data_IF_138179990168
#
_entry.id   IF_138179990168
#
_cell.length_a   1.000
_cell.length_b   1.000
_cell.length_c   1.000
_cell.angle_alpha   90.00
_cell.angle_beta   90.00
_cell.angle_gamma   90.00
#
_symmetry.space_group_name_H-M   'P 1'
#
loop_
_entity.id
_entity.type
_entity.pdbx_description
1 polymer ?
#
# COMPACT_ATOMS: atom_id res chain seq x y z
N UNK A 1 22.79 -8.04 24.56
CA UNK A 1 23.05 -9.91 23.68
C UNK A 1 22.12 -9.54 22.12
N UNK A 2 23.04 -9.68 21.15
CA UNK A 2 22.76 -9.16 19.90
C UNK A 2 22.56 -10.88 19.39
N UNK A 3 21.54 -10.98 18.02
CA UNK A 3 21.08 -11.34 17.04
C UNK A 3 19.76 -11.23 16.32
N UNK A 4 19.62 -10.76 15.61
CA UNK A 4 17.94 -10.69 15.21
C UNK A 4 18.23 -9.75 13.55
N UNK A 5 19.43 -9.71 13.39
CA UNK A 5 19.92 -8.30 11.98
C UNK A 5 20.83 -9.19 10.84
N UNK A 6 20.77 -10.35 10.74
CA UNK A 6 21.67 -11.00 9.77
C UNK A 6 21.18 -12.77 8.94
N UNK A 7 19.85 -12.78 9.33
CA UNK A 7 18.80 -13.98 8.71
C UNK A 7 17.90 -14.20 7.49
N UNK A 8 17.27 -12.39 7.73
CA UNK A 8 16.89 -11.84 6.57
C UNK A 8 17.76 -11.55 5.55
N UNK A 9 19.08 -11.01 5.72
CA UNK A 9 20.01 -10.78 4.91
C UNK A 9 20.77 -12.17 4.12
N UNK A 10 20.92 -13.03 4.97
CA UNK A 10 21.65 -14.05 4.20
C UNK A 10 20.27 -14.98 3.67
N UNK A 11 19.58 -15.03 3.94
CA UNK A 11 18.17 -15.55 2.91
C UNK A 11 18.39 -14.53 1.56
N UNK A 12 18.44 -13.35 1.57
CA UNK A 12 18.67 -12.50 0.36
C UNK A 12 19.71 -13.17 -0.83
N UNK A 13 20.80 -13.27 0.02
CA UNK A 13 22.11 -13.82 -0.57
C UNK A 13 21.93 -14.83 -1.65
N UNK A 14 20.91 -16.07 -0.99
CA UNK A 14 20.97 -18.05 -1.84
C UNK A 14 20.13 -17.55 -3.07
N UNK A 15 19.63 -16.28 -3.38
CA UNK A 15 18.67 -16.27 -4.48
C UNK A 15 19.17 -15.25 -5.50
N UNK A 16 20.80 -14.94 -5.56
CA UNK A 16 21.49 -14.36 -6.84
C UNK A 16 21.32 -15.56 -7.84
N UNK A 17 20.31 -15.81 -8.94
CA UNK A 17 19.94 -16.61 -10.34
C UNK A 17 21.17 -15.12 -10.96
N UNK A 18 22.42 -15.94 -11.37
CA UNK A 18 22.91 -15.34 -12.44
C UNK A 18 22.67 -15.71 -13.79
N UNK A 19 21.84 -14.87 -14.54
CA UNK A 19 21.38 -14.57 -16.07
C UNK A 19 20.24 -15.94 -16.28
N UNK A 20 19.52 -15.64 -17.56
CA UNK A 20 18.98 -16.17 -18.04
C UNK A 20 17.52 -17.10 -17.94
N UNK A 21 17.17 -17.47 -16.66
CA UNK A 21 16.15 -17.98 -16.03
C UNK A 21 15.00 -17.18 -15.51
N UNK A 22 14.29 -16.44 -16.49
CA UNK A 22 13.93 -15.40 -15.93
C UNK A 22 12.47 -14.80 -16.10
N UNK A 23 11.19 -16.20 -16.61
CA UNK A 23 9.73 -15.89 -16.46
C UNK A 23 9.79 -16.97 -15.57
N UNK A 24 10.42 -17.65 -15.29
CA UNK A 24 9.94 -19.14 -14.76
C UNK A 24 9.97 -19.29 -12.96
N UNK A 25 11.14 -18.49 -12.37
CA UNK A 25 10.84 -18.46 -10.90
C UNK A 25 10.24 -17.63 -10.10
N UNK A 26 9.71 -16.80 -11.17
CA UNK A 26 8.62 -15.81 -11.14
C UNK A 26 7.45 -15.96 -11.02
N UNK A 27 6.83 -16.94 -12.23
CA UNK A 27 5.66 -18.00 -11.63
C UNK A 27 5.76 -18.43 -11.00
N UNK A 28 7.00 -19.46 -10.55
CA UNK A 28 7.08 -20.19 -9.32
C UNK A 28 6.96 -19.69 -7.73
N UNK A 29 7.73 -18.68 -7.70
CA UNK A 29 7.28 -17.03 -6.58
C UNK A 29 6.07 -16.93 -6.88
N UNK A 30 5.27 -16.58 -8.17
CA UNK A 30 3.77 -16.20 -8.02
C UNK A 30 2.89 -17.14 -7.87
N UNK A 31 3.43 -17.73 -8.07
CA UNK A 31 2.12 -19.49 -8.27
C UNK A 31 2.47 -20.64 -6.47
N UNK A 32 3.61 -20.14 -5.78
CA UNK A 32 3.77 -20.62 -4.88
C UNK A 32 2.78 -19.26 -3.67
N UNK A 33 2.78 -17.79 -4.06
CA UNK A 33 2.02 -16.90 -3.10
C UNK A 33 0.72 -16.90 -3.52
N UNK A 34 -0.12 -17.91 -5.05
CA UNK A 34 -1.11 -17.93 -5.70
C UNK A 34 -1.98 -19.40 -5.18
N UNK A 35 -0.97 -20.68 -5.08
CA UNK A 35 -1.56 -21.51 -4.44
C UNK A 35 -2.17 -21.67 -2.75
N UNK A 36 -2.35 -20.90 -1.93
CA UNK A 36 -2.50 -20.71 -1.17
C UNK A 36 -3.74 -19.82 -0.86
N UNK A 37 -4.64 -19.85 -1.74
CA UNK A 37 -6.30 -19.46 -1.71
C UNK A 37 -6.82 -18.59 -2.53
N UNK A 38 -6.59 -18.85 -4.04
CA UNK A 38 -7.40 -18.19 -5.08
C UNK A 38 -7.44 -19.18 -6.33
N UNK A 39 -8.44 -19.64 -6.47
CA UNK A 39 -8.59 -20.44 -7.74
C UNK A 39 -8.87 -19.39 -9.03
N UNK A 40 -8.85 -18.17 -8.93
CA UNK A 40 -8.68 -17.12 -9.97
C UNK A 40 -7.45 -16.60 -10.35
N UNK A 41 -6.52 -17.44 -9.96
CA UNK A 41 -4.65 -17.35 -10.78
C UNK A 41 -5.69 -17.55 -12.11
N UNK A 42 -5.80 -16.00 -12.65
CA UNK A 42 -5.90 -15.37 -14.41
C UNK A 42 -4.94 -15.19 -14.69
N UNK A 43 -4.47 -15.43 -15.95
CA UNK A 43 -3.48 -15.24 -16.85
C UNK A 43 -3.08 -13.70 -17.11
N UNK A 44 -4.21 -12.99 -16.55
CA UNK A 44 -4.36 -11.55 -16.18
C UNK A 44 -3.21 -10.60 -15.46
N UNK A 45 -2.10 -11.62 -14.78
CA UNK A 45 -0.98 -10.81 -13.93
C UNK A 45 -0.10 -11.07 -15.09
N UNK A 46 0.55 -11.99 -15.76
CA UNK A 46 1.08 -11.38 -17.39
C UNK A 46 0.94 -11.14 -17.74
N UNK A 47 -0.66 -10.93 -18.57
CA UNK A 47 -1.21 -9.82 -19.55
C UNK A 47 -1.07 -8.49 -19.13
N UNK A 48 -1.18 -8.14 -17.88
CA UNK A 48 -1.51 -7.01 -18.03
C UNK A 48 -0.11 -6.22 -17.21
N UNK A 49 0.88 -6.65 -16.78
CA UNK A 49 2.33 -6.47 -16.54
C UNK A 49 3.39 -6.44 -16.85
N UNK A 50 3.80 -6.53 -18.67
CA UNK A 50 4.76 -6.82 -18.80
C UNK A 50 5.68 -5.73 -18.39
N UNK A 51 5.99 -4.53 -18.02
CA UNK A 51 7.25 -3.74 -17.35
C UNK A 51 7.81 -4.17 -15.91
N UNK A 52 6.46 -4.50 -15.31
CA UNK A 52 6.86 -5.53 -13.83
C UNK A 52 7.57 -6.42 -14.35
N UNK A 53 7.32 -7.32 -14.54
CA UNK A 53 7.87 -9.01 -15.04
C UNK A 53 9.22 -8.24 -15.82
N UNK A 54 9.45 -7.70 -16.45
CA UNK A 54 11.05 -7.25 -17.20
C UNK A 54 11.47 -6.50 -16.26
N UNK A 55 11.04 -5.54 -15.23
CA UNK A 55 12.26 -5.46 -14.18
C UNK A 55 12.88 -6.40 -13.07
N UNK A 56 13.98 -6.98 -13.39
CA UNK A 56 14.27 -8.17 -12.71
C UNK A 56 13.97 -8.37 -11.31
N UNK A 57 12.73 -9.61 -11.12
CA UNK A 57 11.87 -9.85 -10.52
C UNK A 57 12.88 -9.97 -8.53
N UNK A 58 13.41 -11.07 -8.83
CA UNK A 58 14.55 -11.30 -7.38
C UNK A 58 14.57 -9.80 -6.69
N UNK A 59 15.85 -8.96 -7.80
CA UNK A 59 15.83 -7.93 -7.01
C UNK A 59 14.96 -6.60 -7.00
N UNK A 60 13.90 -6.81 -7.30
CA UNK A 60 12.97 -5.54 -7.16
C UNK A 60 11.40 -5.97 -6.52
N UNK A 61 10.87 -7.72 -6.72
CA UNK A 61 9.64 -7.08 -6.54
C UNK A 61 9.36 -8.35 -5.14
N UNK A 62 10.69 -9.18 -5.26
CA UNK A 62 11.28 -9.91 -3.93
C UNK A 62 10.76 -9.04 -2.61
N UNK A 63 11.97 -8.12 -2.64
CA UNK A 63 11.91 -7.64 -1.63
C UNK A 63 10.86 -6.73 -0.85
N UNK A 64 9.78 -6.29 -1.87
CA UNK A 64 8.86 -5.87 -1.49
C UNK A 64 7.34 -6.87 -0.98
N UNK A 65 7.75 -8.08 -1.57
CA UNK A 65 6.60 -9.15 -0.98
C UNK A 65 6.61 -9.39 0.53
N UNK A 66 8.70 -9.57 0.92
CA UNK A 66 8.72 -9.94 1.98
C UNK A 66 8.13 -8.89 2.90
N UNK A 67 8.77 -7.09 2.72
CA UNK A 67 8.45 -6.50 3.36
C UNK A 67 6.91 -6.58 3.45
N UNK A 68 5.97 -6.26 2.76
CA UNK A 68 4.45 -6.75 3.36
C UNK A 68 4.55 -8.04 4.12
N UNK A 69 4.56 -8.94 3.55
CA UNK A 69 4.85 -9.89 4.93
C UNK A 69 5.55 -9.84 6.20
N UNK A 70 6.48 -9.17 6.19
CA UNK A 70 7.13 -8.52 7.49
C UNK A 70 6.22 -7.27 8.54
N UNK A 71 5.22 -6.83 7.61
CA UNK A 71 4.54 -6.30 8.67
C UNK A 71 2.87 -6.69 8.71
N UNK A 72 3.36 -8.29 9.04
CA UNK A 72 1.75 -9.07 9.16
C UNK A 72 0.76 -9.08 7.79
N UNK A 73 0.93 -8.38 6.75
CA UNK A 73 -0.09 -8.81 5.51
C UNK A 73 -0.27 -10.15 5.24
N UNK A 74 -1.25 -11.00 5.40
CA UNK A 74 -1.14 -12.34 5.26
C UNK A 74 -1.06 -12.46 3.47
N UNK A 75 -0.86 -13.84 2.98
CA UNK A 75 0.01 -14.25 2.07
C UNK A 75 -1.50 -14.02 1.31
N UNK A 76 -3.18 -14.24 0.85
CA UNK A 76 -4.01 -14.54 0.34
C UNK A 76 -4.49 -13.28 -0.09
N UNK A 77 -4.27 -12.37 0.80
CA UNK A 77 -4.65 -10.85 1.21
C UNK A 77 -3.54 -10.20 0.26
N UNK A 78 -2.69 -10.49 0.23
CA UNK A 78 -1.80 -9.76 -1.00
C UNK A 78 -1.96 -10.46 -2.10
N UNK A 79 -1.80 -11.41 -2.44
CA UNK A 79 -1.66 -11.95 -3.71
C UNK A 79 -2.95 -11.45 -4.44
N UNK A 80 -4.35 -11.42 -3.89
CA UNK A 80 -5.17 -10.97 -4.07
C UNK A 80 -5.44 -9.22 -4.43
N UNK A 81 -4.67 -8.90 -3.83
CA UNK A 81 -4.80 -6.74 -3.66
C UNK A 81 -3.60 -6.63 -4.57
N UNK A 82 -2.82 -7.24 -5.15
CA UNK A 82 -1.67 -6.83 -5.53
C UNK A 82 -1.90 -7.45 -7.09
N UNK A 83 -3.31 -8.16 -7.53
CA UNK A 83 -3.52 -8.66 -8.50
C UNK A 83 -4.27 -7.92 -8.97
N UNK A 84 -5.26 -7.25 -8.33
CA UNK A 84 -6.16 -5.80 -8.83
C UNK A 84 -5.31 -4.37 -8.50
N UNK A 85 -4.56 -4.26 -7.33
CA UNK A 85 -3.42 -2.92 -7.36
C UNK A 85 -2.21 -3.17 -7.57
N UNK A 86 -1.70 -3.61 -8.61
CA UNK A 86 -0.47 -3.37 -9.51
C UNK A 86 0.88 -2.34 -8.92
N UNK A 87 -0.01 -0.98 -9.29
CA UNK A 87 0.81 0.09 -8.82
C UNK A 87 1.94 0.31 -7.57
N UNK A 88 1.59 -0.08 -6.80
CA UNK A 88 2.34 -0.24 -5.55
C UNK A 88 3.53 -0.95 -5.56
N UNK A 89 3.39 -1.54 -6.40
CA UNK A 89 4.71 -2.54 -7.05
C UNK A 89 5.50 -1.98 -7.82
N UNK A 90 5.46 -0.59 -8.32
CA UNK A 90 6.16 0.35 -9.31
C UNK A 90 6.90 1.22 -8.34
N UNK A 91 6.69 1.25 -7.13
CA UNK A 91 7.09 1.67 -5.98
C UNK A 91 7.98 1.71 -5.25
N UNK A 92 9.24 3.08 -5.29
CA UNK A 92 10.49 2.11 -4.33
C UNK A 92 10.09 1.88 -3.13
N UNK A 93 10.88 0.38 -2.61
CA UNK A 93 10.40 0.11 -1.15
C UNK A 93 11.49 0.78 -0.09
N UNK A 94 12.99 1.51 -0.36
CA UNK A 94 13.25 2.00 0.46
C UNK A 94 12.76 3.60 0.58
N UNK A 95 12.27 4.14 -0.27
CA UNK A 95 12.24 5.54 -0.78
C UNK A 95 10.54 5.74 -0.78
N UNK A 96 9.85 4.88 -0.70
CA UNK A 96 8.17 5.09 -0.64
C UNK A 96 7.43 3.95 0.29
N UNK A 97 7.60 2.76 0.45
CA UNK A 97 7.00 2.08 1.11
C UNK A 97 7.12 2.08 2.37
N UNK A 98 8.51 1.86 2.34
CA UNK A 98 9.07 1.84 3.77
C UNK A 98 8.74 3.32 4.62
N UNK A 99 8.77 3.96 4.01
CA UNK A 99 8.15 5.56 4.36
C UNK A 99 6.94 5.97 5.01
N UNK A 100 6.37 5.27 3.89
CA UNK A 100 4.46 5.86 3.61
C UNK A 100 4.13 4.59 5.03
N UNK A 101 4.98 3.22 5.03
CA UNK A 101 4.35 2.49 6.01
C UNK A 101 4.42 3.12 7.30
N UNK A 102 5.44 3.49 7.93
CA UNK A 102 6.25 4.56 8.94
C UNK A 102 5.20 5.96 9.58
N UNK A 103 4.91 6.71 8.59
CA UNK A 103 4.00 7.15 8.52
C UNK A 103 2.51 7.24 8.53
N UNK A 104 2.24 6.06 8.43
CA UNK A 104 0.56 5.74 8.39
C UNK A 104 0.65 4.57 10.04
N UNK A 105 1.59 4.02 10.23
CA UNK A 105 2.15 3.60 11.54
C UNK A 105 2.16 4.29 12.53
N UNK A 106 2.40 5.49 12.32
CA UNK A 106 2.47 6.52 13.39
C UNK A 106 1.17 7.12 13.79
N UNK A 107 0.36 6.94 12.80
CA UNK A 107 -0.52 7.62 12.62
C UNK A 107 -1.49 6.51 13.39
N UNK A 108 -1.82 5.58 12.93
CA UNK A 108 -2.48 4.54 13.24
C UNK A 108 -2.35 4.08 14.71
N UNK A 109 -1.09 3.83 15.02
CA UNK A 109 -0.37 3.29 16.38
C UNK A 109 0.21 1.64 16.42
N UNK A 110 -0.17 1.13 14.81
CA UNK A 110 -0.01 -0.33 14.90
C UNK A 110 0.28 -0.60 13.41
N UNK A 111 0.46 -2.03 13.67
CA UNK A 111 0.87 -2.06 11.91
C UNK A 111 -0.44 -3.10 11.68
N UNK A 112 -0.92 -3.97 12.65
CA UNK A 112 -2.30 -4.50 12.05
C UNK A 112 -3.38 -3.43 11.50
N UNK A 113 -3.19 -2.17 12.18
CA UNK A 113 -4.22 -1.20 11.52
C UNK A 113 -3.87 -0.99 10.21
N UNK A 114 -2.71 -0.50 10.14
CA UNK A 114 -1.51 -0.43 8.69
C UNK A 114 -2.25 -1.76 7.75
N UNK A 115 -2.16 -2.65 7.91
CA UNK A 115 -2.55 -3.71 6.66
C UNK A 115 -4.35 -3.96 6.58
N UNK A 116 -4.84 -3.61 7.88
CA UNK A 116 -6.96 -3.46 7.78
C UNK A 116 -6.35 -2.52 6.22
N UNK A 117 -5.95 -1.57 6.33
CA UNK A 117 -6.34 -0.23 5.16
C UNK A 117 -5.71 -0.80 4.36
N UNK A 118 -4.59 -1.30 4.10
CA UNK A 118 -3.94 -2.25 3.07
C UNK A 118 -4.99 -3.13 2.54
N UNK A 119 -5.21 -3.92 3.05
CA UNK A 119 -6.56 -4.71 2.54
C UNK A 119 -7.54 -4.04 1.99
N UNK A 120 -8.13 -2.93 2.57
CA UNK A 120 -9.40 -2.40 1.89
C UNK A 120 -8.88 -1.88 0.81
N UNK A 121 -7.51 -0.60 0.63
CA UNK A 121 -7.09 -0.15 -0.40
C UNK A 121 -5.44 -0.39 -0.35
N UNK A 122 -5.00 -0.99 -1.26
CA UNK A 122 -3.45 -0.97 -1.35
C UNK A 122 -2.75 0.75 -1.60
N UNK A 123 -3.62 1.57 -2.34
CA UNK A 123 -3.13 3.02 -3.01
C UNK A 123 -2.78 3.73 -0.94
N UNK A 124 -3.16 3.40 -0.11
CA UNK A 124 -2.83 3.94 0.93
C UNK A 124 -1.70 4.41 1.18
N UNK A 125 -0.69 3.41 0.96
CA UNK A 125 1.04 3.88 0.31
C UNK A 125 1.19 5.60 -0.63
N UNK A 126 0.21 5.72 -0.78
CA UNK A 126 -0.06 7.20 -1.60
C UNK A 126 -0.63 8.53 -0.70
N UNK A 127 -1.05 7.85 0.21
CA UNK A 127 -1.83 8.78 1.25
C UNK A 127 -1.12 9.76 1.84
N UNK A 128 0.55 10.13 2.04
CA UNK A 128 1.10 10.97 2.93
C UNK A 128 0.58 12.41 2.58
N UNK A 129 1.13 12.45 1.37
CA UNK A 129 0.52 14.09 0.38
C UNK A 129 -0.89 14.75 1.04
N UNK A 130 -1.75 14.09 1.28
CA UNK A 130 -2.65 14.32 1.41
C UNK A 130 -3.64 13.92 2.90
N UNK A 131 -2.65 13.61 3.72
CA UNK A 131 -2.58 13.51 5.03
C UNK A 131 -1.94 14.50 5.38
N UNK A 132 -0.50 14.83 5.10
CA UNK A 132 -0.16 16.63 5.57
C UNK A 132 -0.98 17.49 4.70
N UNK A 133 -1.44 17.63 3.97
CA UNK A 133 -2.49 18.53 3.67
C UNK A 133 -3.61 18.62 4.86
N UNK A 134 -4.53 17.35 5.05
CA UNK A 134 -5.17 17.88 6.20
C UNK A 134 -5.10 18.01 7.36
N UNK A 135 -3.67 17.84 7.64
CA UNK A 135 -3.16 18.71 9.31
C UNK A 135 -3.01 20.06 8.84
N UNK A 136 -2.89 20.54 7.59
CA UNK A 136 -2.21 22.26 7.34
C UNK A 136 -3.50 23.01 7.11
N UNK A 137 -4.48 22.15 7.09
CA UNK A 137 -6.20 22.55 6.99
C UNK A 137 -6.60 22.69 8.41
N UNK A 138 -5.91 22.19 9.61
CA UNK A 138 -6.62 21.87 10.89
C UNK A 138 -7.37 20.68 11.31
N UNK A 139 -7.63 19.74 10.06
CA UNK A 139 -8.29 18.77 10.29
C UNK A 139 -7.74 17.84 11.49
N UNK A 140 -8.84 17.69 12.87
CA UNK A 140 -8.03 16.82 14.26
C UNK A 140 -7.55 15.02 13.45
N UNK A 141 -6.45 15.25 13.89
CA UNK A 141 -6.07 13.59 14.01
C UNK A 141 -6.68 12.69 13.74
N UNK A 142 -7.56 12.83 14.81
CA UNK A 142 -9.00 11.87 15.16
C UNK A 142 -9.79 11.57 13.69
N UNK A 143 -10.03 12.78 13.29
CA UNK A 143 -10.47 12.79 12.09
C UNK A 143 -10.04 12.24 10.71
N UNK A 144 -8.26 12.27 10.69
CA UNK A 144 -7.38 11.66 9.64
C UNK A 144 -7.72 10.37 9.85
N UNK A 145 -7.60 9.89 10.96
CA UNK A 145 -7.80 8.73 11.45
C UNK A 145 -8.90 8.17 10.58
N UNK A 146 -9.86 8.31 11.06
CA UNK A 146 -11.45 7.80 10.57
C UNK A 146 -11.37 7.77 9.33
N UNK A 147 -10.58 8.70 8.50
CA UNK A 147 -10.82 9.05 6.72
C UNK A 147 -9.65 7.82 6.59
N UNK A 148 -8.51 7.51 7.07
CA UNK A 148 -7.74 6.55 6.41
C UNK A 148 -8.31 5.31 6.61
N UNK A 149 -8.97 4.76 7.88
CA UNK A 149 -9.26 3.71 8.44
C UNK A 149 -10.67 3.45 7.56
N UNK A 150 -11.77 4.19 7.50
CA UNK A 150 -13.04 3.99 6.73
C UNK A 150 -12.80 4.35 4.98
N UNK A 151 -12.49 5.32 4.71
CA UNK A 151 -12.45 5.78 3.16
C UNK A 151 -11.05 6.20 2.45
N UNK A 152 -10.63 5.13 2.47
CA UNK A 152 -8.82 5.27 2.51
C UNK A 152 -8.45 5.74 0.57
N UNK A 153 -10.33 5.44 -0.16
CA UNK A 153 -10.12 6.14 -1.21
C UNK A 153 -10.14 7.99 -1.70
N UNK A 154 -10.43 8.65 -0.12
CA UNK A 154 -10.33 9.85 -0.33
C UNK A 154 -8.81 10.39 -0.24
N UNK A 155 -7.77 9.84 -0.07
CA UNK A 155 -6.71 10.56 0.30
C UNK A 155 -5.88 9.50 -1.01
N UNK A 156 -6.22 9.15 -1.85
CA UNK A 156 -5.74 9.08 -3.20
C UNK A 156 -6.29 9.91 -4.19
N UNK A 157 -7.03 10.54 -4.25
CA UNK A 157 -7.62 11.72 -5.18
C UNK A 157 -6.20 12.49 -5.63
N UNK A 158 -6.35 13.24 -6.72
CA UNK A 158 -5.32 14.65 -6.87
C UNK A 158 -5.37 15.27 -5.52
N UNK A 159 -4.42 15.57 -5.38
CA UNK A 159 -4.75 16.76 -3.88
C UNK A 159 -5.23 18.40 -4.34
N UNK A 160 -5.31 18.63 -5.47
CA UNK A 160 -6.08 19.75 -5.86
C UNK A 160 -7.55 19.19 -5.89
N UNK A 161 -8.26 18.42 -6.28
CA UNK A 161 -9.38 17.80 -6.31
C UNK A 161 -9.75 17.52 -4.63
N UNK A 162 -9.18 16.92 -3.85
CA UNK A 162 -9.24 16.83 -2.77
C UNK A 162 -9.53 18.39 -1.61
N UNK A 163 -8.25 19.09 -1.82
CA UNK A 163 -8.53 20.00 -1.39
C UNK A 163 -9.92 21.24 -1.50
N UNK A 164 -10.35 21.12 -2.91
CA UNK A 164 -11.36 21.85 -3.20
C UNK A 164 -12.85 21.48 -2.29
N UNK A 165 -12.56 20.04 -2.49
CA UNK A 165 -13.95 19.64 -1.79
C UNK A 165 -13.95 19.89 -0.19
N UNK A 166 -12.74 19.62 0.54
CA UNK A 166 -12.11 20.46 1.63
C UNK A 166 -12.74 21.62 1.76
N UNK A 167 -12.09 22.54 1.13
CA UNK A 167 -12.56 23.85 0.91
C UNK A 167 -14.25 24.07 0.85
N UNK A 168 -15.18 23.41 -0.23
CA UNK A 168 -16.37 23.46 -0.31
C UNK A 168 -17.25 23.01 0.89
N UNK A 169 -16.73 21.75 1.55
CA UNK A 169 -17.27 21.59 2.93
C UNK A 169 -17.21 22.67 4.35
N UNK A 170 -15.82 23.41 3.97
CA UNK A 170 -15.46 24.59 4.85
C UNK A 170 -16.35 25.65 5.26
N UNK A 171 -16.55 26.04 3.40
CA UNK A 171 -17.45 27.24 3.27
C UNK A 171 -19.09 27.01 3.02
N UNK A 172 -19.48 25.52 3.49
CA UNK A 172 -21.00 25.41 3.52
C UNK A 172 -21.13 25.35 4.99
N UNK A 173 -19.75 25.23 6.11
CA UNK A 173 -20.37 25.75 7.24
C UNK A 173 -20.01 24.91 8.27
N UNK A 174 -19.57 22.93 7.42
CA UNK A 174 -19.10 21.67 8.25
C UNK A 174 -17.93 22.18 9.44
N UNK A 175 -18.12 21.80 10.11
CA UNK A 175 -17.34 21.80 11.08
C UNK A 175 -16.85 20.30 11.01
N UNK A 176 -14.96 20.82 10.79
CA UNK A 176 -13.92 19.78 10.13
C UNK A 176 -13.99 18.65 11.51
N UNK A 177 -14.20 19.36 12.80
CA UNK A 177 -14.22 17.66 14.32
C UNK A 177 -14.82 17.06 13.86
N UNK A 178 -16.44 17.36 13.38
CA UNK A 178 -17.08 16.39 12.80
C UNK A 178 -17.14 15.19 12.07
N UNK A 179 -18.07 14.18 12.11
CA UNK A 179 -18.01 13.33 11.09
C UNK A 179 -19.06 13.81 10.01
N UNK A 180 -19.48 14.47 9.92
CA UNK A 180 -20.30 15.43 9.09
C UNK A 180 -19.44 15.92 7.86
N UNK A 181 -18.29 16.21 8.29
CA UNK A 181 -17.41 17.31 7.29
C UNK A 181 -17.01 16.17 6.57
N UNK A 182 -16.47 15.10 7.03
CA UNK A 182 -15.91 14.00 6.03
C UNK A 182 -16.83 13.25 5.14
N UNK A 183 -18.41 13.01 5.58
CA UNK A 183 -19.07 12.97 4.90
C UNK A 183 -19.70 13.62 3.60
N UNK A 184 -19.74 14.87 3.86
CA UNK A 184 -19.34 16.24 2.82
C UNK A 184 -18.67 16.01 1.98
N UNK A 185 -17.06 15.88 2.45
CA UNK A 185 -16.56 15.83 1.39
C UNK A 185 -16.24 14.71 0.84
N UNK A 186 -17.22 13.55 0.55
CA UNK A 186 -17.10 12.25 0.24
C UNK A 186 -18.48 12.56 -0.64
N UNK A 187 -19.52 13.32 -0.18
CA UNK A 187 -20.56 13.33 -1.27
C UNK A 187 -19.97 14.27 -2.72
N UNK A 188 -19.13 14.70 -2.32
CA UNK A 188 -18.55 15.73 -3.39
C UNK A 188 -17.79 15.02 -4.52
N UNK A 189 -17.41 13.76 -4.36
CA UNK A 189 -16.40 13.19 -5.10
C UNK A 189 -16.81 12.91 -6.11
#
# INVERSE_FOLDING_TARGET
MWVVQNDAVSASKKLCFKSTEKPDAVLKLLREYGSYGCSSYSPKLSVKWPDVLSACPSKTLLPKLEFFQSIGVPLPVLAQKLSVYPFVLRRSLKNSLIPSHNDLKSLLGSDERVVDVFSRNPRCFDASSNISMLRERGVPESSIVSVVMYQPSLLVLAREKLSAYVDRAFSMGFDISKRAFITAVRVFL
#
